data_IF_280706495553
#
_entry.id   IF_280706495553
#
_cell.length_a   1.000
_cell.length_b   1.000
_cell.length_c   1.000
_cell.angle_alpha   90.00
_cell.angle_beta   90.00
_cell.angle_gamma   90.00
#
_symmetry.space_group_name_H-M   'P 1'
#
loop_
_entity.id
_entity.type
_entity.pdbx_description
1 polymer ?
#
# COMPACT_ATOMS: atom_id res chain seq x y z
N UNK A 1 48.33 -18.80 14.40
CA UNK A 1 47.16 -18.73 14.19
C UNK A 1 46.96 -18.56 12.33
N UNK A 2 45.54 -20.11 12.24
CA UNK A 2 45.49 -20.18 10.60
C UNK A 2 45.19 -18.96 9.85
N UNK A 3 46.07 -18.53 8.93
CA UNK A 3 45.87 -17.78 8.09
C UNK A 3 44.02 -18.09 6.65
N UNK A 4 43.53 -19.39 7.31
CA UNK A 4 42.71 -20.14 5.74
C UNK A 4 41.65 -19.56 6.24
N UNK A 5 40.95 -19.71 7.77
CA UNK A 5 39.72 -19.32 8.32
C UNK A 5 38.84 -17.63 7.79
N UNK A 6 37.82 -18.01 6.35
CA UNK A 6 37.06 -17.48 5.90
C UNK A 6 35.86 -17.33 6.97
N UNK A 7 36.02 -15.74 7.13
CA UNK A 7 34.42 -15.84 7.99
C UNK A 7 33.06 -15.61 7.43
N UNK A 8 32.28 -16.83 8.09
CA UNK A 8 31.43 -17.13 7.25
C UNK A 8 30.15 -15.61 7.62
N UNK A 9 29.36 -15.13 6.41
CA UNK A 9 28.56 -14.74 6.45
C UNK A 9 26.99 -14.90 5.96
N UNK A 10 26.19 -14.80 6.29
CA UNK A 10 24.68 -14.97 6.04
C UNK A 10 24.53 -13.99 4.06
N UNK A 11 23.00 -14.22 4.34
CA UNK A 11 22.39 -13.00 2.89
C UNK A 11 22.42 -11.87 3.15
N UNK A 12 22.55 -11.57 4.87
CA UNK A 12 21.98 -10.14 5.12
C UNK A 12 23.28 -10.08 6.79
N UNK A 13 23.72 -8.89 6.91
CA UNK A 13 24.75 -8.14 7.98
C UNK A 13 24.70 -7.22 8.26
N UNK A 14 24.88 -6.85 9.02
CA UNK A 14 25.00 -5.77 10.45
C UNK A 14 27.16 -5.68 9.68
N UNK A 15 27.60 -4.26 9.58
CA UNK A 15 28.30 -3.90 9.52
C UNK A 15 28.50 -2.01 10.48
N UNK A 16 29.53 -1.87 10.09
CA UNK A 16 29.79 -0.63 10.58
C UNK A 16 31.04 0.08 9.88
N UNK A 17 30.73 1.83 9.87
CA UNK A 17 32.43 2.77 9.04
C UNK A 17 32.29 3.64 10.15
N UNK A 18 33.34 3.11 11.48
CA UNK A 18 33.76 4.35 12.65
C UNK A 18 34.21 5.59 12.10
N UNK A 19 35.02 5.47 10.77
CA UNK A 19 35.51 6.90 10.16
C UNK A 19 34.60 7.84 9.97
N UNK A 20 33.64 6.81 9.07
CA UNK A 20 31.91 7.75 8.70
C UNK A 20 31.20 8.03 9.82
N UNK A 21 31.29 7.55 11.15
CA UNK A 21 30.46 7.68 12.22
C UNK A 21 29.28 6.85 12.50
N UNK A 22 29.44 5.62 11.40
CA UNK A 22 28.05 4.90 10.79
C UNK A 22 28.13 3.71 12.43
N UNK A 23 27.68 3.82 13.26
CA UNK A 23 27.94 2.60 14.20
C UNK A 23 26.96 1.04 13.57
N UNK A 24 26.30 1.73 12.74
CA UNK A 24 25.55 0.19 12.42
C UNK A 24 24.43 0.41 10.89
N UNK A 25 24.98 -0.45 9.91
CA UNK A 25 24.42 -0.13 8.78
C UNK A 25 23.88 -1.58 8.49
N UNK A 26 23.09 -1.88 8.04
CA UNK A 26 22.56 -3.47 7.56
C UNK A 26 22.73 -3.44 5.88
N UNK A 27 23.96 -4.59 5.29
CA UNK A 27 24.49 -5.05 3.97
C UNK A 27 23.50 -5.98 3.46
N UNK A 28 23.07 -5.98 2.60
CA UNK A 28 22.90 -7.20 1.33
C UNK A 28 24.18 -7.61 1.04
N UNK A 29 24.13 -9.05 1.43
CA UNK A 29 25.64 -9.59 1.12
C UNK A 29 25.62 -10.18 -0.12
N UNK A 30 25.94 -9.35 -1.21
CA UNK A 30 25.32 -9.56 -3.02
C UNK A 30 26.96 -9.73 -3.35
N UNK A 31 27.01 -11.20 -3.95
CA UNK A 31 28.35 -11.74 -4.65
C UNK A 31 28.27 -11.11 -6.38
N UNK A 32 27.21 -10.34 -6.69
CA UNK A 32 26.35 -10.20 -8.14
C UNK A 32 26.94 -8.63 -8.32
N UNK A 33 27.14 -7.92 -7.30
CA UNK A 33 27.58 -7.02 -7.23
C UNK A 33 29.15 -6.44 -7.50
N UNK A 34 30.13 -6.00 -8.53
CA UNK A 34 31.48 -6.03 -8.23
C UNK A 34 32.06 -5.36 -7.48
N UNK A 35 31.38 -3.85 -6.84
CA UNK A 35 32.02 -2.69 -5.78
C UNK A 35 30.99 -2.82 -4.54
N UNK A 36 30.93 -2.79 -3.26
CA UNK A 36 30.14 -2.17 -2.27
C UNK A 36 29.45 -0.31 -2.63
N UNK A 37 28.18 -0.56 -2.17
CA UNK A 37 27.77 0.33 -2.61
C UNK A 37 27.17 1.44 -0.90
N UNK A 38 27.13 2.42 -0.88
CA UNK A 38 26.35 3.00 0.63
C UNK A 38 25.32 3.89 -0.03
N UNK A 39 24.12 3.64 0.79
CA UNK A 39 23.33 4.81 0.48
C UNK A 39 23.76 6.01 0.81
N UNK A 40 23.53 7.50 -0.05
CA UNK A 40 23.87 8.32 0.40
C UNK A 40 23.00 9.56 -0.25
N UNK A 41 22.74 10.66 0.50
CA UNK A 41 21.78 11.85 0.02
C UNK A 41 22.71 13.17 0.06
N UNK A 42 22.23 14.32 0.13
CA UNK A 42 22.39 15.73 0.06
C UNK A 42 24.33 15.69 -0.42
N UNK A 43 24.66 14.89 -1.35
CA UNK A 43 25.88 14.79 -1.70
C UNK A 43 26.70 16.11 -2.37
N UNK A 44 27.24 16.30 -1.47
CA UNK A 44 28.21 18.19 -1.86
C UNK A 44 30.11 18.34 -2.07
N UNK A 45 30.22 18.12 -3.10
CA UNK A 45 32.21 18.12 -3.22
C UNK A 45 32.84 19.28 -2.68
N UNK A 46 33.51 19.03 -2.12
CA UNK A 46 33.93 20.62 -1.34
C UNK A 46 35.94 20.47 -1.52
N UNK A 47 36.58 21.07 -1.22
CA UNK A 47 37.68 21.06 -1.26
C UNK A 47 38.20 21.45 0.56
N UNK A 48 39.15 20.18 0.73
CA UNK A 48 39.98 20.61 1.97
C UNK A 48 40.73 20.27 2.16
N UNK A 49 42.13 21.49 2.26
CA UNK A 49 43.75 21.92 2.46
C UNK A 49 44.35 21.02 1.43
N UNK A 50 43.49 21.30 0.13
CA UNK A 50 44.33 20.57 -1.50
C UNK A 50 43.15 19.97 -1.89
N UNK A 51 42.95 18.49 -1.52
CA UNK A 51 42.35 18.00 -1.41
C UNK A 51 40.55 17.94 -1.73
N UNK A 52 40.71 16.47 -2.17
CA UNK A 52 38.72 16.77 -3.07
C UNK A 52 38.14 15.71 -2.22
N UNK A 53 37.25 16.45 -1.30
CA UNK A 53 36.58 15.73 -0.39
C UNK A 53 35.07 15.83 -0.50
N UNK A 54 33.86 15.22 0.08
CA UNK A 54 33.20 15.10 -0.14
C UNK A 54 31.72 14.89 0.99
N UNK A 55 30.88 15.90 1.19
CA UNK A 55 29.79 15.79 2.28
C UNK A 55 28.38 15.32 1.75
N UNK A 56 28.27 14.15 2.73
CA UNK A 56 26.95 13.51 2.63
C UNK A 56 26.38 13.48 3.89
N UNK A 57 24.68 12.96 3.45
CA UNK A 57 23.79 12.27 4.19
C UNK A 57 23.54 10.92 4.32
N UNK A 58 23.67 9.97 5.25
CA UNK A 58 23.18 8.62 5.67
C UNK A 58 21.86 8.63 6.23
N UNK A 59 21.14 7.27 5.74
CA UNK A 59 19.88 6.76 6.12
C UNK A 59 20.28 5.28 6.60
N UNK A 60 20.83 5.52 8.15
CA UNK A 60 21.44 3.75 8.23
C UNK A 60 20.65 2.28 8.51
N UNK A 61 19.63 3.07 8.96
CA UNK A 61 18.51 2.04 9.33
C UNK A 61 17.46 1.71 8.64
N UNK A 62 16.85 0.94 8.29
CA UNK A 62 16.28 -0.02 6.91
C UNK A 62 14.82 0.95 7.43
N UNK A 63 14.65 1.21 6.33
CA UNK A 63 13.07 1.94 6.67
C UNK A 63 12.70 3.08 7.52
N UNK A 64 13.94 3.92 7.80
CA UNK A 64 14.06 4.82 9.04
C UNK A 64 14.88 5.81 8.26
N UNK A 65 14.14 7.22 8.13
CA UNK A 65 14.70 8.30 7.37
C UNK A 65 14.65 9.43 8.53
N UNK A 66 14.69 9.39 9.62
CA UNK A 66 14.88 10.17 10.57
C UNK A 66 16.47 9.95 11.13
N UNK A 67 16.89 9.01 11.60
CA UNK A 67 18.12 8.63 11.89
C UNK A 67 19.10 8.79 10.67
N UNK A 68 20.03 10.15 10.86
CA UNK A 68 20.90 11.04 9.89
C UNK A 68 22.20 10.68 10.38
N UNK A 69 22.90 9.95 9.40
CA UNK A 69 24.39 9.89 9.45
C UNK A 69 24.92 11.13 8.75
N UNK A 70 25.76 12.19 9.14
CA UNK A 70 26.36 13.09 8.24
C UNK A 70 27.75 13.03 8.23
N UNK A 71 28.47 12.59 6.92
CA UNK A 71 29.42 11.78 6.48
C UNK A 71 30.35 12.77 6.04
N UNK A 72 31.47 12.84 6.26
CA UNK A 72 32.66 13.70 5.32
C UNK A 72 33.76 12.59 4.89
N UNK A 73 34.03 12.75 3.52
CA UNK A 73 35.13 11.73 3.20
C UNK A 73 35.80 12.41 1.72
N UNK A 74 37.15 11.62 2.06
CA UNK A 74 38.03 12.08 0.47
C UNK A 74 37.47 11.39 -0.21
N UNK A 75 37.48 11.88 -1.62
CA UNK A 75 37.62 11.50 -3.04
C UNK A 75 38.43 11.11 -3.27
N UNK A 76 38.14 9.62 -3.73
CA UNK A 76 39.77 9.23 -4.35
C UNK A 76 39.68 8.33 -6.05
N UNK A 77 38.08 8.79 -6.28
CA UNK A 77 37.77 8.15 -7.63
C UNK A 77 36.18 8.75 -8.03
N UNK A 78 35.68 8.95 -9.23
CA UNK A 78 35.00 9.11 -9.63
C UNK A 78 34.46 8.07 -10.80
N UNK A 79 33.55 6.33 -10.71
CA UNK A 79 33.70 5.77 -11.99
C UNK A 79 31.80 5.62 -12.43
N UNK A 80 31.48 4.89 -13.43
CA UNK A 80 30.65 4.85 -14.21
C UNK A 80 30.61 3.30 -13.31
N UNK A 81 28.80 3.41 -12.60
CA UNK A 81 28.38 2.17 -12.18
C UNK A 81 26.99 1.92 -12.83
N UNK A 82 26.66 0.58 -13.50
CA UNK A 82 25.70 -0.22 -14.16
C UNK A 82 25.01 -0.58 -13.31
N UNK A 83 23.68 -0.20 -13.04
CA UNK A 83 22.60 -1.00 -12.25
C UNK A 83 22.37 -2.65 -12.64
N UNK A 84 21.43 -3.58 -12.32
CA UNK A 84 21.01 -4.43 -12.51
C UNK A 84 19.74 -3.98 -13.56
N UNK A 85 19.26 -2.83 -13.74
CA UNK A 85 18.30 -2.28 -14.88
C UNK A 85 19.06 -2.39 -16.01
N UNK A 86 20.10 -2.12 -16.04
CA UNK A 86 21.20 -1.26 -17.15
C UNK A 86 21.02 -0.03 -17.36
N UNK A 87 20.55 0.76 -16.00
CA UNK A 87 21.04 2.03 -16.46
C UNK A 87 22.50 2.20 -16.05
N UNK A 88 22.88 4.16 -16.55
CA UNK A 88 24.45 4.06 -16.09
C UNK A 88 24.38 5.07 -15.32
N UNK A 89 25.59 5.38 -14.15
CA UNK A 89 24.91 6.57 -12.95
C UNK A 89 26.60 6.72 -12.86
N UNK A 90 27.36 8.00 -12.47
CA UNK A 90 28.22 8.51 -12.76
C UNK A 90 28.53 8.72 -10.94
N UNK A 91 28.91 7.86 -10.16
CA UNK A 91 29.19 7.88 -8.61
C UNK A 91 30.44 8.13 -8.38
N UNK A 92 30.40 8.91 -7.00
CA UNK A 92 31.35 9.01 -5.88
C UNK A 92 31.89 8.24 -5.67
N UNK A 93 33.11 7.76 -5.31
CA UNK A 93 34.20 6.28 -4.61
C UNK A 93 34.81 7.30 -3.25
N UNK A 94 34.45 6.71 -2.31
CA UNK A 94 35.33 6.38 -0.68
C UNK A 94 36.05 5.44 -0.84
N UNK A 95 36.99 5.59 0.15
CA UNK A 95 37.90 4.88 0.93
C UNK A 95 37.53 4.56 2.46
N UNK A 96 36.87 3.16 3.05
CA UNK A 96 36.37 3.20 4.30
C UNK A 96 36.58 1.98 5.02
N UNK A 97 37.34 1.75 6.12
CA UNK A 97 37.17 0.81 6.68
C UNK A 97 35.91 0.04 7.17
N UNK A 98 35.60 -0.77 7.03
CA UNK A 98 34.12 -1.71 7.48
C UNK A 98 35.02 -2.43 8.44
N UNK A 99 34.05 -2.89 9.67
CA UNK A 99 33.98 -3.88 10.46
C UNK A 99 32.13 -5.06 10.75
N UNK A 100 32.85 -5.84 10.65
CA UNK A 100 32.14 -6.96 10.05
C UNK A 100 32.25 -8.00 10.96
N UNK A 101 31.61 -8.58 12.02
CA UNK A 101 31.64 -10.30 12.71
C UNK A 101 33.43 -10.10 13.11
N UNK A 102 33.66 -9.36 14.02
CA UNK A 102 34.97 -8.89 15.00
C UNK A 102 35.71 -8.95 13.97
N UNK A 103 36.05 -9.40 12.72
CA UNK A 103 36.92 -8.29 11.30
C UNK A 103 37.01 -7.13 10.90
N UNK A 104 38.42 -6.35 10.50
CA UNK A 104 38.05 -5.06 10.01
C UNK A 104 39.49 -4.71 9.39
N UNK A 105 38.78 -4.21 7.72
CA UNK A 105 39.45 -4.09 6.45
C UNK A 105 39.03 -3.25 6.03
N UNK A 106 39.57 -2.33 5.20
CA UNK A 106 39.65 -1.46 3.84
C UNK A 106 38.59 -1.80 2.28
N UNK A 107 37.31 -1.43 2.32
CA UNK A 107 36.72 -0.94 0.89
C UNK A 107 36.49 0.27 0.27
N UNK A 108 36.34 -0.27 -0.43
CA UNK A 108 35.66 0.76 -1.79
C UNK A 108 34.47 1.15 -1.40
N UNK A 109 33.50 2.25 -1.13
CA UNK A 109 32.38 2.10 -1.71
C UNK A 109 32.07 3.40 -2.41
N UNK A 110 30.70 2.85 -3.46
CA UNK A 110 30.53 3.83 -4.21
C UNK A 110 29.07 4.49 -3.71
N UNK A 111 29.14 5.57 -3.79
CA UNK A 111 27.83 6.35 -2.79
C UNK A 111 26.74 6.78 -4.04
N UNK A 112 25.65 6.37 -3.52
CA UNK A 112 24.46 6.25 -4.48
C UNK A 112 22.88 6.22 -3.24
N UNK A 113 21.88 7.34 -4.01
CA UNK A 113 20.75 7.58 -3.92
C UNK A 113 20.17 6.06 -3.55
N UNK A 114 19.80 5.11 -2.53
CA UNK A 114 18.97 3.90 -2.46
C UNK A 114 17.88 4.03 -1.90
N UNK A 115 17.08 5.16 -1.60
CA UNK A 115 16.39 5.68 -0.81
C UNK A 115 14.95 4.31 -1.37
N UNK A 116 14.41 4.12 -2.10
CA UNK A 116 13.73 3.45 -2.71
C UNK A 116 14.10 2.01 -3.09
N UNK A 117 15.28 1.27 -2.81
CA UNK A 117 15.68 0.06 -2.99
C UNK A 117 15.57 -0.30 -1.17
N UNK A 118 15.46 -1.93 -1.19
CA UNK A 118 15.35 -2.54 -0.22
C UNK A 118 16.80 -2.33 0.34
N UNK A 119 17.76 -2.20 0.26
CA UNK A 119 18.81 -2.12 1.37
C UNK A 119 19.67 -0.76 1.54
N UNK A 120 20.05 -0.41 2.52
CA UNK A 120 20.85 0.96 2.21
C UNK A 120 22.50 0.65 2.13
N UNK A 121 23.03 -0.34 1.92
CA UNK A 121 23.66 -0.96 1.94
C UNK A 121 23.94 -2.14 1.15
N UNK A 122 24.89 -2.11 -0.27
CA UNK A 122 25.50 -3.92 -0.63
C UNK A 122 26.95 -4.04 0.11
N UNK A 123 27.25 -4.83 0.15
CA UNK A 123 28.65 -5.63 0.10
C UNK A 123 28.81 -5.94 -0.98
N UNK A 124 29.62 -6.08 -1.46
CA UNK A 124 30.26 -6.52 -2.96
C UNK A 124 31.18 -7.52 -3.01
N UNK A 125 31.44 -7.90 -4.20
CA UNK A 125 32.07 -8.88 -4.28
C UNK A 125 33.87 -8.63 -4.08
N UNK A 126 34.39 -7.60 -4.68
CA UNK A 126 35.36 -7.22 -4.18
C UNK A 126 35.89 -6.84 -2.33
N UNK A 127 35.08 -6.37 -1.51
CA UNK A 127 34.75 -6.35 -0.13
C UNK A 127 35.30 -8.18 0.18
N UNK A 128 34.50 -8.89 -0.19
CA UNK A 128 34.10 -10.22 0.15
C UNK A 128 35.19 -11.14 -0.43
N UNK A 129 36.33 -10.89 -1.72
CA UNK A 129 37.09 -12.03 -2.31
C UNK A 129 38.29 -12.28 -0.78
N UNK A 130 38.27 -13.23 -0.83
CA UNK A 130 39.83 -13.88 0.03
C UNK A 130 39.31 -14.19 1.62
N UNK A 131 38.15 -13.12 1.79
CA UNK A 131 37.46 -12.87 2.90
C UNK A 131 36.71 -13.59 3.63
N UNK A 132 35.37 -13.96 2.69
CA UNK A 132 34.41 -14.49 3.30
C UNK A 132 33.44 -15.54 2.61
N UNK A 133 33.27 -15.96 3.47
CA UNK A 133 32.11 -17.35 2.40
C UNK A 133 30.99 -16.65 2.89
N UNK A 134 30.03 -16.89 1.51
CA UNK A 134 28.08 -16.58 1.90
C UNK A 134 27.37 -18.11 1.98
N UNK A 135 26.20 -18.07 3.35
CA UNK A 135 25.68 -19.15 3.33
C UNK A 135 24.20 -18.15 2.93
N UNK A 136 23.76 -18.76 2.10
CA UNK A 136 22.68 -17.88 1.54
C UNK A 136 21.39 -18.25 2.06
N UNK A 137 21.34 -18.99 2.99
CA UNK A 137 20.49 -19.72 3.52
C UNK A 137 20.16 -19.43 5.05
N UNK A 138 21.55 -18.33 5.59
CA UNK A 138 21.25 -17.74 6.36
C UNK A 138 21.64 -15.90 6.59
N UNK A 139 20.96 -15.71 7.66
CA UNK A 139 21.49 -13.96 8.07
C UNK A 139 21.77 -13.73 9.10
N UNK A 140 22.47 -12.18 9.60
CA UNK A 140 22.76 -12.28 10.61
C UNK A 140 24.17 -13.36 11.30
N UNK A 141 24.63 -13.99 10.28
CA UNK A 141 25.77 -14.87 10.87
C UNK A 141 26.63 -14.69 11.94
N UNK A 142 27.30 -13.23 11.88
CA UNK A 142 27.73 -12.73 12.62
C UNK A 142 27.45 -11.50 13.99
N UNK A 143 26.32 -11.83 14.05
CA UNK A 143 25.61 -10.97 14.79
C UNK A 143 24.59 -10.45 14.22
N UNK A 144 23.42 -10.11 15.39
CA UNK A 144 21.92 -9.32 15.04
C UNK A 144 21.60 -8.29 15.73
N UNK A 145 21.01 -7.41 15.40
CA UNK A 145 21.18 -6.11 16.16
C UNK A 145 19.54 -5.81 16.79
N UNK A 146 19.61 -5.52 17.60
CA UNK A 146 17.43 -5.29 18.05
C UNK A 146 17.49 -4.04 18.13
N UNK A 147 16.25 -3.93 17.81
CA UNK A 147 15.59 -2.33 17.34
C UNK A 147 16.04 -1.00 18.91
N UNK A 148 16.29 -1.80 20.08
CA UNK A 148 16.69 -1.08 20.94
C UNK A 148 18.01 -0.54 21.03
N UNK A 149 18.79 -1.89 20.67
CA UNK A 149 20.57 -1.62 20.57
C UNK A 149 20.96 -0.15 19.70
N UNK A 150 20.35 -0.69 18.45
CA UNK A 150 20.40 0.34 17.06
C UNK A 150 19.79 1.35 17.97
N UNK A 151 19.11 1.32 18.40
CA UNK A 151 18.34 3.06 18.84
C UNK A 151 19.26 3.74 19.67
N UNK A 152 19.92 2.86 20.67
CA UNK A 152 20.97 3.44 21.69
C UNK A 152 22.10 3.68 21.18
N UNK A 153 22.99 2.57 19.90
CA UNK A 153 23.87 3.19 19.09
C UNK A 153 23.92 4.82 18.18
N UNK A 154 22.44 4.62 18.01
CA UNK A 154 22.21 5.95 17.20
C UNK A 154 21.91 7.18 17.99
N UNK A 155 22.07 7.11 19.13
CA UNK A 155 21.32 8.20 20.32
C UNK A 155 20.42 8.77 19.94
N UNK A 156 19.61 7.43 19.34
CA UNK A 156 18.02 8.14 19.43
C UNK A 156 17.11 7.84 19.91
N UNK A 157 16.97 8.26 21.46
CA UNK A 157 16.09 8.47 22.03
C UNK A 157 15.02 8.03 21.58
N UNK A 158 14.38 6.59 22.17
CA UNK A 158 12.75 6.47 21.24
C UNK A 158 11.65 7.73 21.74
N UNK A 159 12.07 9.06 21.11
CA UNK A 159 11.18 9.72 21.76
C UNK A 159 10.03 9.04 21.29
N UNK A 160 8.77 9.06 22.21
CA UNK A 160 7.50 8.69 21.93
C UNK A 160 6.84 9.43 20.72
N UNK A 161 6.24 8.65 19.78
CA UNK A 161 6.16 9.51 18.43
C UNK A 161 4.70 11.01 19.18
N UNK A 162 5.46 11.78 18.72
CA UNK A 162 4.42 12.61 19.10
C UNK A 162 3.22 13.34 18.17
N UNK A 163 3.39 12.23 16.76
CA UNK A 163 1.99 11.76 16.31
C UNK A 163 1.22 11.10 16.75
N UNK A 164 -0.06 10.72 16.40
CA UNK A 164 -1.24 9.96 16.59
C UNK A 164 -0.69 8.26 16.43
N UNK A 165 -1.30 7.36 17.06
CA UNK A 165 -0.71 6.29 16.76
C UNK A 165 -2.08 6.05 16.19
N UNK A 166 -1.79 5.70 15.20
CA UNK A 166 -2.41 5.07 13.93
C UNK A 166 -2.56 3.20 13.83
N UNK A 167 -3.59 2.83 13.91
CA UNK A 167 -3.93 1.09 12.95
C UNK A 167 -4.43 0.93 12.01
N UNK A 168 -3.35 0.16 11.21
CA UNK A 168 -4.17 -0.35 9.99
C UNK A 168 -4.74 -1.69 9.94
N UNK A 169 -5.88 -1.99 10.06
CA UNK A 169 -6.62 -3.16 10.37
C UNK A 169 -6.78 -3.89 8.97
N UNK A 170 -6.03 -4.41 9.08
CA UNK A 170 -6.32 -5.54 7.51
C UNK A 170 -6.12 -7.12 7.82
N UNK A 171 -5.78 -7.86 6.78
CA UNK A 171 -5.44 -9.44 6.87
C UNK A 171 -4.21 -9.78 6.76
N UNK A 172 -3.75 -9.07 6.18
CA UNK A 172 -2.11 -9.05 4.84
C UNK A 172 -1.31 -8.16 5.27
N UNK A 173 -0.26 -7.87 6.04
CA UNK A 173 0.83 -7.11 5.93
C UNK A 173 1.65 -6.73 4.45
N UNK A 174 1.78 -7.72 3.61
CA UNK A 174 2.45 -7.69 2.53
C UNK A 174 1.91 -7.04 1.29
N UNK A 175 1.18 -6.73 1.43
CA UNK A 175 0.14 -6.25 0.76
C UNK A 175 0.06 -4.77 -0.21
N UNK A 176 0.54 -4.28 -1.00
CA UNK A 176 0.75 -2.74 -1.54
C UNK A 176 0.75 -1.82 -0.69
N UNK A 177 -0.83 -1.69 -0.42
CA UNK A 177 -1.51 -0.65 -0.28
C UNK A 177 -1.65 -0.84 1.34
N UNK A 178 -1.10 -1.51 1.86
CA UNK A 178 -1.11 -1.93 3.67
C UNK A 178 0.44 -1.44 3.87
N UNK A 179 1.27 -1.80 2.97
CA UNK A 179 2.52 -1.28 3.33
C UNK A 179 2.71 0.02 2.98
N UNK A 180 2.04 1.02 2.27
CA UNK A 180 2.49 2.31 1.54
C UNK A 180 1.82 3.08 2.66
N UNK A 181 0.50 2.21 3.37
CA UNK A 181 -0.52 3.36 4.71
C UNK A 181 0.60 3.15 5.73
N UNK A 182 1.41 2.08 6.28
CA UNK A 182 2.19 2.10 6.84
C UNK A 182 3.60 2.98 7.37
N UNK A 183 3.80 2.80 5.76
CA UNK A 183 5.31 4.31 5.60
C UNK A 183 4.74 5.50 5.18
N UNK A 184 3.40 5.60 4.62
CA UNK A 184 2.69 6.93 4.57
C UNK A 184 3.23 7.47 5.78
N UNK A 185 2.39 6.78 7.23
CA UNK A 185 1.90 7.43 8.42
C UNK A 185 3.04 7.71 9.07
N UNK A 186 4.22 6.62 9.04
CA UNK A 186 5.35 6.70 9.62
C UNK A 186 6.43 7.78 9.32
N UNK A 187 6.62 8.08 8.22
CA UNK A 187 7.16 9.16 6.95
C UNK A 187 6.27 10.58 7.48
N UNK A 188 5.12 10.71 8.34
CA UNK A 188 4.13 11.66 8.77
C UNK A 188 4.75 11.87 9.95
N UNK A 189 5.35 10.83 10.78
CA UNK A 189 5.68 11.30 12.21
C UNK A 189 5.00 9.69 13.47
N UNK A 190 3.56 9.54 12.51
CA UNK A 190 3.19 8.88 13.39
C UNK A 190 2.99 7.58 14.05
N UNK A 191 2.59 6.95 15.02
CA UNK A 191 2.87 5.49 15.27
C UNK A 191 1.99 4.63 14.21
N UNK A 192 3.05 3.82 13.75
CA UNK A 192 1.86 2.99 13.03
C UNK A 192 1.98 1.22 13.71
N UNK A 193 1.11 1.02 13.86
CA UNK A 193 0.46 -0.62 14.07
C UNK A 193 -0.08 -1.34 13.21
N UNK A 194 0.22 -2.13 12.24
CA UNK A 194 -0.62 -3.25 11.67
C UNK A 194 -1.17 -4.24 12.35
N UNK A 195 -2.71 -4.12 12.03
CA UNK A 195 -3.61 -5.10 13.04
C UNK A 195 -4.37 -6.35 12.26
N UNK A 196 -3.63 -7.38 12.58
CA UNK A 196 -4.25 -8.31 12.03
C UNK A 196 -5.80 -8.81 12.21
N UNK A 197 -6.91 -8.17 11.54
CA UNK A 197 -8.34 -8.89 11.92
C UNK A 197 -8.52 -9.96 12.82
N UNK A 198 -8.21 -11.31 12.48
CA UNK A 198 -8.09 -12.37 13.14
C UNK A 198 -7.73 -12.52 14.64
N UNK A 199 -6.45 -11.48 15.00
CA UNK A 199 -5.93 -11.99 15.99
C UNK A 199 -6.31 -10.65 17.33
N UNK A 200 -7.71 -10.10 16.62
CA UNK A 200 -7.82 -8.95 17.58
C UNK A 200 -9.28 -9.68 18.04
N UNK A 201 -9.82 -9.18 19.45
CA UNK A 201 -11.12 -9.78 20.07
C UNK A 201 -10.91 -8.52 21.24
N UNK A 202 -12.55 -9.00 21.32
CA UNK A 202 -13.27 -7.45 22.35
C UNK A 202 -13.78 -7.73 23.37
N UNK A 203 -13.84 -6.94 24.41
CA UNK A 203 -14.47 -7.47 25.56
C UNK A 203 -15.62 -6.52 25.89
N UNK A 204 -16.91 -7.10 25.57
CA UNK A 204 -18.21 -6.16 25.64
C UNK A 204 -18.64 -5.97 27.35
N UNK A 205 -17.96 -4.51 28.19
CA UNK A 205 -18.34 -4.22 29.00
C UNK A 205 -19.04 -2.88 29.02
N UNK A 206 -19.90 -3.04 30.09
CA UNK A 206 -20.43 -1.31 29.61
C UNK A 206 -20.05 -0.45 30.85
N UNK A 207 -18.72 -0.45 31.62
CA UNK A 207 -17.93 0.85 32.11
C UNK A 207 -16.51 0.74 31.22
N UNK A 208 -15.87 -0.42 31.08
CA UNK A 208 -14.74 -0.97 30.15
C UNK A 208 -14.80 -1.66 29.33
N UNK A 209 -15.40 -1.40 28.41
CA UNK A 209 -15.23 -1.64 26.50
C UNK A 209 -13.20 -1.56 26.25
N UNK A 210 -13.13 -2.66 25.93
CA UNK A 210 -11.80 -2.88 25.51
C UNK A 210 -11.41 -3.86 24.02
N UNK A 211 -10.06 -3.06 23.37
CA UNK A 211 -10.07 -4.27 22.28
C UNK A 211 -8.64 -4.78 22.37
N UNK A 212 -8.52 -5.93 22.44
CA UNK A 212 -7.27 -6.68 22.47
C UNK A 212 -7.05 -7.22 21.24
N UNK A 213 -5.62 -7.37 21.58
CA UNK A 213 -4.47 -8.35 19.87
C UNK A 213 -4.25 -9.43 20.51
N UNK A 214 -3.87 -10.23 20.57
CA UNK A 214 -3.26 -11.43 20.34
C UNK A 214 -1.81 -11.27 21.27
N UNK A 215 -1.67 -12.01 22.48
CA UNK A 215 -0.04 -11.53 23.06
C UNK A 215 -0.66 -10.52 23.91
N UNK A 216 -1.53 -10.55 24.27
CA UNK A 216 -2.08 -9.68 25.58
C UNK A 216 -1.72 -7.86 25.76
N UNK A 217 -2.29 -7.61 24.22
CA UNK A 217 -1.98 -6.09 24.17
C UNK A 217 -3.13 -5.18 24.09
N UNK A 218 -3.96 -4.52 24.40
CA UNK A 218 -4.58 -3.78 24.61
C UNK A 218 -4.48 -2.51 23.77
N UNK A 219 -5.56 -2.59 23.34
CA UNK A 219 -5.84 -1.39 21.80
C UNK A 219 -6.50 0.04 21.70
N UNK A 220 -6.58 0.15 23.31
CA UNK A 220 -7.34 1.01 23.06
C UNK A 220 -6.78 2.85 23.65
N UNK A 221 -5.22 2.73 23.52
CA UNK A 221 -3.82 3.67 23.21
C UNK A 221 -4.58 3.99 21.73
N UNK A 222 -5.17 3.83 20.65
CA UNK A 222 -4.62 4.02 19.29
C UNK A 222 -5.78 5.16 18.80
N UNK A 223 -6.01 6.35 18.42
CA UNK A 223 -6.30 7.34 18.12
C UNK A 223 -7.02 7.00 17.03
N UNK A 224 -6.52 6.53 15.77
CA UNK A 224 -7.42 5.85 15.08
C UNK A 224 -7.07 4.77 13.94
N UNK A 225 -8.39 4.00 13.27
CA UNK A 225 -8.14 3.36 12.42
C UNK A 225 -8.38 3.07 11.07
N UNK A 226 -7.50 2.44 10.26
CA UNK A 226 -7.76 2.50 9.00
C UNK A 226 -8.02 1.12 8.43
N UNK A 227 -9.19 0.32 8.13
CA UNK A 227 -9.81 -0.70 8.14
C UNK A 227 -9.61 -1.01 6.63
N UNK A 228 -8.73 -2.17 5.97
CA UNK A 228 -8.96 -2.67 5.29
C UNK A 228 -9.38 -4.13 4.85
N UNK A 229 -10.87 -4.06 4.95
CA UNK A 229 -11.14 -5.21 5.85
C UNK A 229 -11.74 -5.98 4.04
N UNK A 230 -11.11 -7.63 3.81
CA UNK A 230 -11.55 -8.05 2.82
C UNK A 230 -12.93 -8.51 2.97
N UNK A 231 -13.93 -8.97 1.68
CA UNK A 231 -15.21 -9.43 1.75
C UNK A 231 -15.36 -10.16 2.63
N UNK A 232 -14.50 -11.35 2.67
CA UNK A 232 -14.71 -12.91 3.53
C UNK A 232 -14.81 -12.40 5.15
N UNK A 233 -13.83 -11.43 5.34
CA UNK A 233 -13.96 -10.62 6.91
C UNK A 233 -15.01 -9.37 7.20
N UNK A 234 -16.28 -9.28 5.94
CA UNK A 234 -16.70 -7.83 6.47
C UNK A 234 -17.54 -7.93 7.74
N UNK A 235 -18.02 -9.56 8.24
CA UNK A 235 -18.39 -8.95 9.32
C UNK A 235 -18.31 -8.89 10.93
N UNK A 236 -16.84 -9.45 10.79
CA UNK A 236 -16.04 -9.17 12.08
C UNK A 236 -15.23 -7.97 11.63
N UNK A 237 -15.07 -8.22 10.96
CA UNK A 237 -14.18 -6.16 10.90
C UNK A 237 -14.80 -5.20 11.01
N UNK A 238 -16.41 -5.37 10.86
CA UNK A 238 -17.17 -4.27 10.82
C UNK A 238 -17.32 -4.25 11.95
N UNK A 239 -17.42 -5.29 12.98
CA UNK A 239 -17.49 -5.29 14.05
C UNK A 239 -16.83 -4.89 15.02
N UNK A 240 -15.38 -5.39 15.20
CA UNK A 240 -14.12 -5.13 15.07
C UNK A 240 -13.92 -2.82 15.30
N UNK A 241 -14.04 -2.67 13.98
CA UNK A 241 -14.68 -1.07 13.51
C UNK A 241 -15.10 -0.39 14.34
N UNK A 242 -16.50 -1.15 14.26
CA UNK A 242 -17.67 -0.34 15.47
C UNK A 242 -17.62 -0.03 16.72
N UNK A 243 -16.49 -1.35 17.32
CA UNK A 243 -15.90 -1.26 18.60
C UNK A 243 -15.09 -0.51 18.92
N UNK A 244 -14.06 -0.31 17.89
CA UNK A 244 -13.24 1.01 18.03
C UNK A 244 -14.05 2.28 18.19
N UNK A 245 -14.82 2.62 16.99
CA UNK A 245 -15.65 4.06 17.33
C UNK A 245 -17.02 4.06 18.82
N UNK A 246 -16.96 2.75 19.67
CA UNK A 246 -17.48 3.22 20.21
C UNK A 246 -16.41 3.43 22.07
N UNK A 247 -15.31 3.39 21.61
CA UNK A 247 -14.29 3.51 22.24
C UNK A 247 -13.28 5.03 22.07
N UNK A 248 -13.95 6.04 21.30
CA UNK A 248 -13.88 7.50 20.65
C UNK A 248 -12.72 6.68 19.54
N UNK A 249 -12.05 5.70 18.70
CA UNK A 249 -11.15 5.64 18.12
C UNK A 249 -11.43 5.96 16.95
N UNK A 250 -11.04 7.37 16.14
CA UNK A 250 -11.65 7.35 14.44
C UNK A 250 -11.18 6.32 13.62
N UNK A 251 -12.46 6.66 12.87
CA UNK A 251 -12.35 5.18 11.77
C UNK A 251 -12.10 6.12 10.06
N UNK A 252 -11.39 5.30 9.61
CA UNK A 252 -11.52 5.84 8.03
C UNK A 252 -11.46 4.41 7.17
N UNK A 253 -12.41 4.31 6.76
CA UNK A 253 -14.11 4.63 6.99
C UNK A 253 -14.75 3.74 8.17
N UNK A 254 -15.87 4.48 8.64
CA UNK A 254 -16.39 3.69 9.48
C UNK A 254 -16.69 2.76 9.19
N UNK A 255 -17.78 1.53 10.09
CA UNK A 255 -17.88 0.65 10.16
C UNK A 255 -19.51 0.50 9.13
N UNK A 256 -20.80 1.42 9.17
CA UNK A 256 -21.78 1.64 8.82
C UNK A 256 -21.88 1.48 7.48
N UNK A 257 -20.94 2.71 6.85
CA UNK A 257 -20.11 2.99 5.58
C UNK A 257 -19.49 2.05 5.38
N UNK A 258 -18.56 1.29 5.70
CA UNK A 258 -18.30 -0.16 5.12
C UNK A 258 -19.54 -0.91 4.71
N UNK A 259 -20.34 -1.38 5.41
CA UNK A 259 -21.43 -2.14 5.34
C UNK A 259 -22.44 -2.37 4.03
N UNK A 260 -22.51 -0.68 3.96
CA UNK A 260 -23.43 -0.16 3.00
C UNK A 260 -22.94 0.03 1.76
N UNK A 261 -21.51 -0.13 1.88
CA UNK A 261 -20.61 0.04 0.34
C UNK A 261 -20.46 -1.07 -0.07
N UNK A 262 -20.52 -2.24 0.79
CA UNK A 262 -20.56 -4.22 0.63
C UNK A 262 -21.48 -4.71 0.12
N UNK A 263 -22.72 -4.41 0.72
CA UNK A 263 -24.25 -4.66 0.25
C UNK A 263 -24.06 -3.78 -1.32
N UNK A 264 -23.84 -4.57 -2.22
CA UNK A 264 -24.31 -4.14 -3.68
C UNK A 264 -25.89 -3.69 -3.58
N UNK A 265 -26.68 -4.61 -3.29
CA UNK A 265 -27.90 -4.18 -3.26
C UNK A 265 -28.72 -3.07 -2.53
N UNK A 266 -27.94 -2.62 -1.56
CA UNK A 266 -28.35 -1.54 -0.33
C UNK A 266 -27.91 -0.55 -1.11
N UNK A 267 -26.89 -0.65 -1.50
CA UNK A 267 -25.42 0.72 -1.83
C UNK A 267 -26.47 0.91 -3.57
N UNK A 268 -27.16 0.25 -3.86
CA UNK A 268 -27.27 0.69 -5.26
C UNK A 268 -28.75 1.41 -5.48
N UNK A 269 -29.44 0.88 -3.95
CA UNK A 269 -30.91 1.10 -3.58
C UNK A 269 -30.87 2.87 -3.07
N UNK A 270 -29.96 2.82 -2.37
CA UNK A 270 -29.53 4.34 -1.75
C UNK A 270 -28.60 4.97 -2.74
N UNK A 271 -28.48 4.71 -3.85
CA UNK A 271 -27.76 5.70 -4.55
C UNK A 271 -28.95 6.09 -5.73
N UNK A 272 -29.55 4.75 -5.96
CA UNK A 272 -30.61 5.81 -6.98
C UNK A 272 -32.24 6.65 -5.83
N UNK A 273 -32.04 5.71 -4.66
CA UNK A 273 -32.62 6.67 -4.03
C UNK A 273 -32.72 8.27 -3.59
N UNK A 274 -31.09 8.58 -3.85
CA UNK A 274 -30.49 9.96 -3.70
C UNK A 274 -30.57 10.86 -5.35
N UNK A 275 -30.65 10.06 -5.88
CA UNK A 275 -31.27 10.65 -7.45
C UNK A 275 -29.73 10.30 -8.31
N UNK A 276 -29.15 9.66 -8.13
CA UNK A 276 -27.58 9.32 -9.10
C UNK A 276 -27.99 8.61 -9.97
N UNK A 277 -27.61 8.52 -11.23
CA UNK A 277 -27.62 7.60 -12.22
C UNK A 277 -26.64 6.61 -12.14
N UNK A 278 -27.62 5.36 -12.04
CA UNK A 278 -27.22 3.88 -12.20
C UNK A 278 -27.46 3.21 -13.38
N UNK A 279 -27.06 2.22 -14.00
CA UNK A 279 -27.43 1.53 -15.24
C UNK A 279 -28.79 0.59 -14.26
N UNK A 280 -29.92 0.42 -15.35
CA UNK A 280 -30.38 -0.55 -15.38
C UNK A 280 -30.62 -1.61 -14.60
N UNK A 281 -30.92 -1.88 -13.65
CA UNK A 281 -30.47 -2.92 -12.54
C UNK A 281 -31.78 -3.68 -12.37
N UNK A 282 -32.12 -5.16 -12.46
CA UNK A 282 -32.62 -6.07 -11.75
C UNK A 282 -32.17 -6.74 -10.96
N UNK A 283 -33.14 -7.14 -9.56
CA UNK A 283 -32.38 -7.92 -8.69
C UNK A 283 -33.46 -8.94 -8.35
N UNK A 284 -33.36 -10.31 -8.29
CA UNK A 284 -34.28 -11.08 -7.70
C UNK A 284 -33.08 -12.35 -7.26
N UNK A 285 -33.84 -13.01 -6.17
CA UNK A 285 -33.54 -13.85 -5.11
C UNK A 285 -33.97 -15.43 -6.34
N UNK A 286 -35.41 -15.14 -6.21
CA UNK A 286 -35.39 -16.41 -7.32
C UNK A 286 -36.57 -16.62 -8.09
N UNK A 287 -36.71 -15.48 -9.21
CA UNK A 287 -37.73 -15.06 -10.38
C UNK A 287 -38.43 -16.80 -10.45
N UNK A 288 -39.77 -16.91 -10.27
CA UNK A 288 -40.36 -17.57 -10.74
C UNK A 288 -40.38 -17.49 -12.54
N UNK A 289 -39.44 -16.40 -12.81
CA UNK A 289 -39.86 -15.95 -14.57
C UNK A 289 -39.04 -15.33 -15.01
N UNK A 290 -37.56 -15.96 -15.29
CA UNK A 290 -36.86 -15.59 -15.78
C UNK A 290 -36.94 -14.32 -17.08
N UNK A 291 -37.46 -14.58 -17.97
CA UNK A 291 -38.18 -13.78 -19.27
C UNK A 291 -38.00 -12.61 -19.04
N UNK A 292 -38.90 -12.34 -17.66
CA UNK A 292 -39.57 -10.96 -17.23
C UNK A 292 -38.42 -10.41 -16.34
N UNK A 293 -37.22 -10.91 -15.34
CA UNK A 293 -36.39 -10.29 -15.31
C UNK A 293 -34.92 -9.59 -16.27
N UNK A 294 -35.36 -10.27 -17.58
CA UNK A 294 -34.63 -9.66 -18.87
C UNK A 294 -34.92 -8.69 -19.19
N UNK A 295 -36.42 -8.74 -19.34
CA UNK A 295 -36.98 -7.68 -20.26
C UNK A 295 -37.32 -6.63 -19.47
N UNK A 296 -36.94 -6.72 -18.47
CA UNK A 296 -36.80 -5.27 -17.00
C UNK A 296 -35.56 -4.67 -17.18
N UNK A 297 -34.83 -5.32 -17.40
CA UNK A 297 -33.19 -4.49 -18.04
C UNK A 297 -33.39 -3.83 -19.22
N UNK A 298 -34.49 -4.47 -20.04
CA UNK A 298 -34.30 -3.89 -21.76
C UNK A 298 -33.62 -5.21 -22.46
N UNK A 299 -33.40 -6.28 -22.22
CA UNK A 299 -33.22 -7.57 -22.73
C UNK A 299 -31.68 -7.38 -22.95
N UNK A 300 -31.06 -8.91 -23.75
CA UNK A 300 -29.96 -9.20 -24.15
C UNK A 300 -29.31 -7.46 -25.01
N UNK A 301 -27.78 -7.28 -25.08
CA UNK A 301 -26.75 -7.94 -24.24
C UNK A 301 -27.00 -7.45 -22.92
N UNK A 302 -26.94 -8.44 -21.78
CA UNK A 302 -26.94 -8.37 -20.14
C UNK A 302 -26.00 -8.31 -19.35
N UNK A 303 -25.66 -7.99 -18.08
CA UNK A 303 -24.59 -8.34 -17.32
C UNK A 303 -25.41 -9.10 -15.93
N UNK A 304 -24.79 -10.28 -15.71
CA UNK A 304 -25.26 -11.12 -13.98
C UNK A 304 -23.94 -11.52 -14.03
N UNK A 305 -24.39 -10.50 -12.54
CA UNK A 305 -24.05 -10.50 -11.01
C UNK A 305 -24.31 -11.00 -10.04
N UNK A 306 -23.23 -12.16 -9.28
CA UNK A 306 -23.72 -12.17 -7.81
C UNK A 306 -23.27 -11.36 -6.96
N UNK A 307 -24.12 -12.09 -5.96
CA UNK A 307 -23.92 -11.03 -4.76
C UNK A 307 -22.87 -10.85 -3.75
N UNK A 308 -22.93 -12.51 -3.67
CA UNK A 308 -21.36 -13.19 -2.85
C UNK A 308 -20.45 -13.38 -4.02
N UNK A 309 -19.47 -12.73 -3.61
CA UNK A 309 -18.06 -12.72 -4.69
C UNK A 309 -17.27 -11.65 -4.31
N UNK A 310 -16.09 -11.47 -4.61
CA UNK A 310 -15.26 -11.00 -4.65
C UNK A 310 -14.06 -10.32 -6.21
N UNK A 311 -13.68 -9.23 -6.28
CA UNK A 311 -12.92 -9.19 -7.36
C UNK A 311 -13.65 -9.49 -8.58
N UNK A 312 -14.50 -9.15 -8.97
CA UNK A 312 -15.47 -9.81 -10.55
C UNK A 312 -15.33 -11.43 -10.69
N UNK A 313 -15.30 -12.14 -9.57
CA UNK A 313 -15.86 -13.81 -9.86
C UNK A 313 -17.08 -13.57 -9.93
N UNK A 314 -18.36 -13.64 -10.40
CA UNK A 314 -19.39 -13.62 -10.31
C UNK A 314 -19.83 -12.68 -11.53
N UNK A 315 -19.22 -11.93 -11.99
CA UNK A 315 -19.75 -11.32 -13.18
C UNK A 315 -19.79 -11.98 -14.73
N UNK A 316 -20.59 -12.16 -14.90
CA UNK A 316 -20.95 -12.47 -16.36
C UNK A 316 -21.79 -11.67 -17.32
N UNK A 317 -21.04 -11.60 -18.56
CA UNK A 317 -21.78 -11.01 -19.41
C UNK A 317 -22.40 -12.59 -20.64
N UNK A 318 -24.11 -12.28 -20.74
CA UNK A 318 -24.56 -12.52 -21.48
C UNK A 318 -25.35 -11.89 -22.82
N UNK A 319 -24.61 -12.27 -24.16
CA UNK A 319 -24.86 -11.73 -25.42
C UNK A 319 -25.92 -11.60 -25.79
N UNK A 320 -26.90 -12.79 -25.78
CA UNK A 320 -28.28 -13.51 -25.92
C UNK A 320 -29.05 -13.40 -24.80
N UNK A 321 -30.79 -13.43 -25.21
CA UNK A 321 -31.49 -13.84 -24.53
C UNK A 321 -31.14 -15.33 -23.80
N UNK A 322 -31.17 -16.06 -24.37
CA UNK A 322 -31.03 -17.51 -24.14
C UNK A 322 -29.78 -17.77 -23.09
N UNK A 323 -28.61 -16.97 -23.49
CA UNK A 323 -27.34 -16.79 -22.49
C UNK A 323 -27.66 -16.66 -21.25
N UNK A 324 -28.56 -15.57 -21.08
CA UNK A 324 -28.52 -14.84 -20.39
C UNK A 324 -29.65 -15.68 -19.46
N UNK A 325 -31.17 -16.58 -20.29
CA UNK A 325 -31.51 -17.00 -19.15
C UNK A 325 -30.99 -18.77 -18.67
N UNK A 326 -29.91 -19.43 -19.67
CA UNK A 326 -29.14 -20.27 -18.64
C UNK A 326 -28.20 -19.79 -17.63
N UNK A 327 -27.93 -18.64 -17.37
CA UNK A 327 -27.08 -18.10 -16.54
C UNK A 327 -27.82 -17.76 -15.59
N UNK A 328 -29.02 -17.09 -15.50
CA UNK A 328 -29.60 -17.08 -14.38
C UNK A 328 -30.65 -18.70 -13.94
N UNK A 329 -30.67 -19.84 -14.75
CA UNK A 329 -31.57 -20.36 -14.37
C UNK A 329 -30.40 -21.45 -13.64
N UNK A 330 -28.94 -21.32 -14.00
CA UNK A 330 -27.95 -22.19 -13.46
C UNK A 330 -27.93 -21.45 -11.90
N UNK A 331 -27.64 -20.49 -12.16
CA UNK A 331 -27.40 -18.93 -10.61
C UNK A 331 -28.63 -20.07 -9.77
N UNK A 332 -29.51 -19.51 -9.88
CA UNK A 332 -31.38 -20.32 -9.11
C UNK A 332 -30.85 -21.61 -8.63
N UNK A 333 -30.28 -22.70 -9.52
CA UNK A 333 -30.40 -24.03 -8.91
C UNK A 333 -29.58 -24.11 -7.61
N UNK A 334 -28.27 -22.83 -7.85
CA UNK A 334 -27.56 -22.83 -6.36
C UNK A 334 -28.19 -21.97 -5.13
N UNK A 335 -29.72 -21.73 -5.18
CA UNK A 335 -30.32 -20.93 -4.07
C UNK A 335 -29.38 -19.40 -4.05
N UNK A 336 -28.78 -18.67 -4.69
CA UNK A 336 -28.15 -17.61 -4.82
C UNK A 336 -28.56 -16.37 -5.12
N UNK A 337 -29.18 -15.47 -4.52
CA UNK A 337 -28.92 -13.84 -5.00
C UNK A 337 -28.17 -13.66 -6.16
N UNK A 338 -28.96 -12.96 -7.17
CA UNK A 338 -28.58 -12.40 -8.54
C UNK A 338 -28.97 -10.72 -8.82
N UNK A 339 -27.72 -9.80 -9.00
CA UNK A 339 -28.69 -9.15 -9.83
C UNK A 339 -28.67 -9.11 -11.52
N UNK A 340 -29.15 -8.87 -11.93
CA UNK A 340 -29.16 -8.33 -13.43
C UNK A 340 -29.22 -7.07 -14.15
N UNK A 341 -28.53 -6.56 -15.00
CA UNK A 341 -27.86 -5.23 -14.81
C UNK A 341 -27.73 -5.29 -16.96
N UNK A 342 -28.54 -3.68 -17.11
CA UNK A 342 -27.83 -3.67 -18.83
C UNK A 342 -26.45 -3.22 -18.83
N UNK A 343 -26.20 -4.12 -19.99
CA UNK A 343 -24.78 -3.93 -20.62
C UNK A 343 -24.72 -2.65 -21.52
N UNK A 344 -23.64 -1.72 -21.28
CA UNK A 344 -22.98 -0.72 -21.50
C UNK A 344 -21.98 -1.04 -22.32
N UNK A 345 -22.26 -1.23 -23.96
CA UNK A 345 -21.63 -1.66 -25.34
C UNK A 345 -21.12 -0.75 -25.61
N UNK A 346 -21.22 0.73 -25.73
CA UNK A 346 -20.58 1.64 -26.12
C UNK A 346 -19.79 2.20 -25.34
N UNK A 347 -19.26 1.63 -23.93
CA UNK A 347 -18.23 1.88 -22.93
C UNK A 347 -16.91 1.08 -23.95
N UNK A 348 -17.28 0.12 -24.51
CA UNK A 348 -15.95 -0.62 -25.15
C UNK A 348 -15.25 -1.24 -24.32
N UNK A 349 -15.79 -1.46 -23.26
CA UNK A 349 -14.81 -2.42 -22.13
C UNK A 349 -14.09 -1.65 -21.34
N UNK A 350 -14.16 -0.01 -21.34
CA UNK A 350 -13.15 1.12 -20.53
C UNK A 350 -14.68 1.80 -19.55
N UNK A 351 -13.85 1.82 -18.48
CA UNK A 351 -14.44 2.31 -16.87
C UNK A 351 -13.50 3.37 -15.88
N UNK A 352 -13.90 4.12 -15.51
CA UNK A 352 -13.50 5.02 -14.82
C UNK A 352 -13.42 4.81 -13.25
N UNK A 353 -12.09 4.41 -12.66
CA UNK A 353 -11.75 4.76 -11.15
C UNK A 353 -11.30 6.06 -10.97
N UNK A 354 -12.41 6.45 -10.24
CA UNK A 354 -12.35 7.91 -9.27
C UNK A 354 -11.80 7.68 -7.67
N UNK A 355 -10.87 8.24 -7.32
CA UNK A 355 -10.46 8.10 -5.85
C UNK A 355 -10.80 9.26 -5.63
N UNK A 356 -11.55 9.09 -4.02
CA UNK A 356 -12.10 10.41 -3.75
C UNK A 356 -11.60 10.13 -2.29
N UNK A 357 -11.10 11.51 -1.55
CA UNK A 357 -11.18 11.53 -0.17
C UNK A 357 -11.33 12.80 0.14
N UNK A 358 -12.55 13.05 1.50
CA UNK A 358 -12.68 14.00 1.99
C UNK A 358 -13.48 14.93 1.05
N UNK A 359 -14.75 14.02 0.00
CA UNK A 359 -14.96 14.62 -1.23
C UNK A 359 -14.84 15.13 -1.63
N UNK A 360 -13.37 15.22 -2.51
CA UNK A 360 -12.72 15.77 -3.44
C UNK A 360 -12.31 14.44 -4.37
N UNK A 361 -12.10 14.39 -5.61
CA UNK A 361 -11.67 13.36 -6.48
C UNK A 361 -10.13 13.92 -6.38
N UNK A 362 -8.89 13.17 -5.62
CA UNK A 362 -8.03 13.28 -5.77
C UNK A 362 -7.00 12.74 -6.97
N UNK A 363 -7.40 12.03 -7.88
CA UNK A 363 -7.07 11.07 -8.62
C UNK A 363 -7.96 10.08 -9.89
N UNK A 364 -7.88 10.20 -10.83
CA UNK A 364 -8.54 9.72 -11.51
C UNK A 364 -8.31 8.95 -12.67
N UNK A 365 -8.40 7.10 -12.97
CA UNK A 365 -8.17 6.59 -13.85
C UNK A 365 -8.93 5.80 -14.89
N UNK A 366 -8.20 5.77 -16.08
CA UNK A 366 -9.38 4.73 -17.30
C UNK A 366 -9.13 3.60 -16.65
N UNK A 367 -9.38 2.46 -16.51
CA UNK A 367 -9.10 1.11 -17.24
C UNK A 367 -10.09 0.35 -18.26
N UNK A 368 -8.95 -0.48 -18.83
CA UNK A 368 -8.80 -0.87 -20.46
C UNK A 368 -9.07 -2.12 -20.42
N UNK A 369 -10.63 -3.27 -20.21
CA UNK A 369 -9.80 -4.80 -20.50
C UNK A 369 -9.40 -5.29 -21.09
N UNK A 370 -8.96 -6.22 -21.30
CA UNK A 370 -7.85 -6.89 -22.46
C UNK A 370 -8.97 -7.02 -23.49
N UNK A 371 -8.19 -7.58 -24.74
CA UNK A 371 -8.67 -7.67 -25.77
C UNK A 371 -9.02 -9.59 -25.54
N UNK A 372 -10.69 -9.39 -25.82
CA UNK A 372 -11.75 -10.46 -25.56
C UNK A 372 -12.20 -10.87 -24.15
N UNK A 373 -12.06 -9.13 -23.58
CA UNK A 373 -12.42 -8.95 -21.99
C UNK A 373 -13.61 -7.50 -21.60
N UNK A 374 -14.40 -7.98 -20.98
CA UNK A 374 -15.03 -6.58 -21.04
C UNK A 374 -15.31 -6.09 -19.64
N UNK A 375 -14.32 -6.74 -18.97
CA UNK A 375 -14.27 -6.55 -17.36
C UNK A 375 -12.74 -5.60 -17.72
N UNK A 376 -12.72 -4.57 -17.13
CA UNK A 376 -11.47 -3.51 -16.56
C UNK A 376 -10.44 -3.38 -15.86
N UNK A 377 -11.13 -5.29 -15.01
CA UNK A 377 -10.24 -5.09 -13.63
C UNK A 377 -8.88 -5.28 -13.83
N UNK A 378 -8.22 -4.32 -13.44
CA UNK A 378 -6.60 -4.76 -13.30
C UNK A 378 -5.86 -6.30 -12.60
N UNK A 379 -6.70 -6.10 -11.69
CA UNK A 379 -6.41 -7.71 -11.67
C UNK A 379 -6.59 -8.93 -12.88
N UNK A 380 -7.40 -8.20 -13.75
CA UNK A 380 -7.83 -9.70 -14.90
C UNK A 380 -6.91 -8.89 -16.35
N UNK A 381 -5.72 -8.70 -16.02
CA UNK A 381 -4.90 -8.03 -17.26
C UNK A 381 -5.01 -6.95 -17.77
N UNK A 382 -5.84 -6.36 -17.14
CA UNK A 382 -6.84 -4.61 -18.17
C UNK A 382 -5.33 -3.83 -18.14
N UNK A 383 -5.57 -2.49 -18.33
CA UNK A 383 -4.35 -1.51 -18.38
C UNK A 383 -5.40 -0.09 -17.93
N UNK A 384 -4.56 0.66 -16.68
CA UNK A 384 -4.54 1.72 -16.24
C UNK A 384 -4.03 2.51 -16.85
N UNK A 385 -4.37 3.87 -17.30
CA UNK A 385 -3.96 5.39 -17.92
C UNK A 385 -4.81 6.22 -16.96
N UNK A 386 -3.98 7.40 -17.36
CA UNK A 386 -4.07 8.62 -16.38
C UNK A 386 -5.53 9.29 -17.23
N UNK A 387 -6.35 9.35 -16.41
CA UNK A 387 -7.28 10.36 -17.48
C UNK A 387 -8.43 11.74 -16.99
N UNK A 388 -8.28 12.36 -17.91
CA UNK A 388 -9.25 13.68 -17.12
C UNK A 388 -10.58 13.48 -17.11
N UNK A 389 -11.27 13.77 -16.17
CA UNK A 389 -12.66 13.37 -15.83
C UNK A 389 -13.20 14.83 -15.92
N UNK A 390 -14.62 14.62 -16.29
CA UNK A 390 -15.59 15.91 -16.45
C UNK A 390 -15.84 16.43 -15.28
N UNK A 391 -16.92 17.32 -15.24
CA UNK A 391 -17.40 18.18 -14.20
C UNK A 391 -18.69 17.53 -13.66
N UNK A 392 -19.33 16.47 -14.65
CA UNK A 392 -20.49 15.73 -13.89
C UNK A 392 -19.61 14.63 -13.20
N UNK A 393 -18.94 13.67 -13.96
CA UNK A 393 -18.33 12.73 -13.05
C UNK A 393 -17.74 12.53 -12.23
N UNK A 394 -16.80 13.91 -12.15
CA UNK A 394 -16.74 14.15 -10.63
C UNK A 394 -17.45 14.93 -9.82
N UNK A 395 -18.84 15.33 -10.18
CA UNK A 395 -19.95 15.40 -9.27
C UNK A 395 -20.61 13.99 -8.86
N UNK A 396 -20.67 12.79 -9.89
CA UNK A 396 -21.11 12.12 -9.87
C UNK A 396 -20.66 11.32 -8.45
N UNK A 397 -18.74 11.29 -8.44
CA UNK A 397 -18.50 10.36 -7.70
C UNK A 397 -18.46 11.19 -6.26
N UNK A 398 -18.69 12.61 -6.20
CA UNK A 398 -18.72 12.69 -4.95
C UNK A 398 -19.74 12.74 -4.24
N UNK A 399 -21.10 12.78 -5.06
CA UNK A 399 -22.20 12.50 -4.64
C UNK A 399 -22.54 11.16 -3.40
N UNK A 400 -21.52 10.27 -4.77
CA UNK A 400 -21.71 8.86 -4.34
C UNK A 400 -21.21 8.56 -3.06
N UNK A 401 -19.98 9.00 -2.87
CA UNK A 401 -19.58 8.72 -1.65
C UNK A 401 -20.01 9.37 0.04
N UNK A 402 -20.83 10.59 -0.50
CA UNK A 402 -21.31 11.30 0.68
C UNK A 402 -22.25 10.63 0.30
N UNK A 403 -23.41 9.87 -0.02
CA UNK A 403 -24.70 9.15 -0.13
C UNK A 403 -24.64 7.96 0.98
N UNK A 404 -23.17 7.28 0.69
CA UNK A 404 -22.90 6.26 1.84
C UNK A 404 -22.00 6.65 2.53
N UNK A 405 -22.01 7.93 3.13
CA UNK A 405 -20.96 7.97 4.04
C UNK A 405 -19.69 7.88 4.35
N UNK A 406 -18.87 7.76 2.80
CA UNK A 406 -17.55 7.02 3.01
C UNK A 406 -16.46 8.54 2.68
N UNK A 407 -15.46 8.83 3.31
CA UNK A 407 -14.91 9.50 3.57
C UNK A 407 -13.70 9.44 2.33
N UNK A 408 -13.23 8.02 2.40
CA UNK A 408 -11.79 7.75 1.39
C UNK A 408 -13.02 5.99 0.64
N UNK A 409 -13.31 6.59 -0.83
CA UNK A 409 -13.88 5.38 -1.72
C UNK A 409 -12.98 5.34 -3.22
N UNK A 410 -13.17 4.48 -3.88
CA UNK A 410 -13.18 4.54 -5.21
C UNK A 410 -14.15 3.90 -5.86
N UNK A 411 -14.55 4.63 -6.25
CA UNK A 411 -16.16 4.98 -7.66
C UNK A 411 -15.75 4.58 -8.87
N UNK A 412 -16.26 3.76 -9.50
CA UNK A 412 -15.72 3.24 -10.49
C UNK A 412 -17.21 3.67 -11.11
N UNK A 413 -17.35 4.45 -12.31
CA UNK A 413 -18.01 4.98 -13.43
C UNK A 413 -17.68 4.31 -15.01
N UNK A 414 -18.96 3.87 -15.48
CA UNK A 414 -19.20 3.80 -17.33
C UNK A 414 -19.88 5.29 -17.97
N UNK A 415 -18.79 5.40 -18.84
CA UNK A 415 -19.47 6.43 -19.94
C UNK A 415 -20.59 6.00 -20.73
N UNK A 416 -21.65 6.00 -20.81
CA UNK A 416 -22.61 5.60 -21.68
C UNK A 416 -23.08 6.66 -22.76
N UNK A 417 -24.26 6.93 -23.39
CA UNK A 417 -24.89 7.67 -24.39
C UNK A 417 -25.96 8.31 -23.34
N UNK A 418 -26.49 8.06 -22.01
CA UNK A 418 -27.19 8.67 -21.57
C UNK A 418 -25.96 9.50 -20.15
N UNK A 419 -24.82 9.90 -20.25
CA UNK A 419 -24.55 10.06 -19.82
C UNK A 419 -23.27 9.58 -18.61
N UNK A 420 -22.75 9.67 -17.57
CA UNK A 420 -21.92 8.76 -16.82
C UNK A 420 -22.88 7.83 -15.90
N UNK A 421 -23.00 6.62 -15.99
CA UNK A 421 -23.76 5.73 -15.05
C UNK A 421 -21.96 5.46 -13.71
N UNK A 422 -23.07 5.24 -12.63
CA UNK A 422 -22.44 4.65 -11.28
C UNK A 422 -22.37 3.51 -11.45
N UNK A 423 -21.33 2.72 -11.27
CA UNK A 423 -20.77 0.80 -10.97
C UNK A 423 -21.18 0.60 -9.87
N UNK A 424 -20.08 1.24 -9.13
CA UNK A 424 -20.04 0.65 -7.80
C UNK A 424 -19.13 1.68 -7.22
N UNK A 425 -19.31 1.59 -5.73
CA UNK A 425 -18.27 2.60 -4.55
C UNK A 425 -17.49 1.59 -3.67
N UNK A 426 -16.42 1.47 -3.13
CA UNK A 426 -15.90 0.63 -2.96
C UNK A 426 -15.13 1.24 -1.70
N UNK A 427 -15.61 1.07 -0.47
CA UNK A 427 -14.86 1.58 0.82
C UNK A 427 -13.31 1.34 1.14
N UNK A 428 -12.63 -0.27 0.52
CA UNK A 428 -11.36 -0.16 0.59
C UNK A 428 -10.75 -0.57 -0.64
N UNK A 429 -10.61 0.74 -1.33
CA UNK A 429 -9.94 0.71 -2.76
C UNK A 429 -8.59 0.19 -2.72
N UNK A 430 -7.81 0.02 -3.80
CA UNK A 430 -6.89 -0.66 -3.81
C UNK A 430 -5.90 0.38 -4.01
N UNK A 431 -4.33 0.96 -3.77
CA UNK A 431 -3.89 1.48 -4.02
C UNK A 431 -2.95 1.62 -4.99
N UNK A 432 -2.10 0.84 -5.63
CA UNK A 432 -1.11 -0.02 -6.13
C UNK A 432 -1.19 0.65 -7.61
N UNK A 433 -2.73 0.13 -8.35
CA UNK A 433 -2.97 0.63 -9.81
C UNK A 433 -3.02 2.12 -9.58
N UNK A 434 -3.43 3.14 -9.00
CA UNK A 434 -3.43 4.46 -8.99
C UNK A 434 -2.28 5.35 -8.45
N UNK A 435 -1.85 4.85 -7.58
CA UNK A 435 -0.31 5.52 -7.42
C UNK A 435 0.44 5.15 -8.20
N UNK A 436 0.67 4.02 -8.80
CA UNK A 436 1.51 3.77 -10.07
C UNK A 436 1.05 4.71 -11.24
N UNK A 437 -0.27 4.50 -11.81
CA UNK A 437 -0.68 5.57 -12.73
C UNK A 437 -0.50 6.91 -12.68
N UNK A 438 -0.51 7.13 -11.37
CA UNK A 438 -0.71 8.91 -10.97
C UNK A 438 0.83 9.85 -10.73
N UNK A 439 1.57 8.48 -10.09
CA UNK A 439 2.81 9.17 -9.22
C UNK A 439 2.39 9.80 -8.48
N UNK A 440 0.96 9.77 -7.54
CA UNK A 440 0.47 10.60 -6.57
C UNK A 440 0.58 9.80 -5.27
N UNK A 441 0.92 10.18 -4.22
CA UNK A 441 1.31 9.69 -2.79
C UNK A 441 -0.48 9.66 -2.34
N UNK A 442 -1.38 8.97 -2.95
CA UNK A 442 -2.50 8.78 -2.00
C UNK A 442 -2.73 8.32 -0.60
N UNK A 443 -1.70 7.53 0.00
CA UNK A 443 -1.69 6.85 1.15
C UNK A 443 -0.95 8.03 1.72
N UNK A 444 -0.73 8.79 2.18
CA UNK A 444 -0.25 10.08 2.29
C UNK A 444 -1.29 11.15 2.62
N UNK A 445 -2.36 11.49 1.44
CA UNK A 445 -3.59 11.96 1.92
C UNK A 445 -4.78 11.64 1.96
N UNK A 446 -4.65 10.29 2.49
CA UNK A 446 -5.10 9.48 3.30
C UNK A 446 -5.07 9.55 4.49
N UNK A 447 -3.77 9.58 5.25
CA UNK A 447 -2.80 10.26 6.21
C UNK A 447 -3.44 11.76 6.53
N UNK A 448 -3.06 12.73 5.83
CA UNK A 448 -3.45 13.30 6.01
C UNK A 448 -4.85 14.01 6.38
N UNK A 449 -5.95 12.94 6.11
CA UNK A 449 -7.05 13.14 6.69
C UNK A 449 -7.89 12.65 7.55
N UNK A 450 -6.71 12.03 8.43
CA UNK A 450 -7.27 11.73 9.68
C UNK A 450 -6.21 12.67 10.36
N UNK A 451 -5.24 13.04 10.27
CA UNK A 451 -4.64 14.56 11.00
C UNK A 451 -5.74 15.52 10.52
N UNK A 452 -6.46 15.42 9.98
CA UNK A 452 -7.56 16.88 9.51
C UNK A 452 -8.77 16.29 10.55
N UNK A 453 -9.35 15.24 10.84
CA UNK A 453 -10.64 15.12 11.07
C UNK A 453 -9.82 15.01 12.60
N UNK A 454 -8.90 14.42 13.10
CA UNK A 454 -8.58 14.83 14.59
C UNK A 454 -7.83 16.05 14.91
N UNK A 455 -7.83 17.35 14.42
CA UNK A 455 -7.42 18.24 14.24
C UNK A 455 -5.74 18.29 14.70
N UNK A 456 -5.26 17.42 14.27
CA UNK A 456 -3.95 17.13 14.63
C UNK A 456 -2.86 18.13 14.08
N UNK A 457 -2.10 18.59 14.59
CA UNK A 457 -0.93 19.79 13.93
C UNK A 457 0.21 19.31 14.20
N UNK A 458 0.99 18.97 12.77
CA UNK A 458 2.70 18.91 13.34
C UNK A 458 3.35 19.75 13.94
N UNK A 459 4.04 19.26 15.39
CA UNK A 459 5.29 20.51 16.50
C UNK A 459 5.99 20.86 15.15
N UNK A 460 5.90 22.65 15.06
CA UNK A 460 6.66 23.01 14.25
C UNK A 460 8.23 22.36 14.45
N UNK A 461 8.65 22.37 13.60
CA UNK A 461 10.18 22.23 13.20
C UNK A 461 10.99 23.51 13.90
N UNK A 462 11.32 23.28 15.14
CA UNK A 462 12.56 25.00 15.67
C UNK A 462 13.48 24.60 15.04
#
# INVERSE_FOLDING_TARGET
MNQDQKLIVGSEEWCSFPALGIPAVKARVDSGAKTSSLHAFNIHPFNRNGEKWISFEVHPIQRNRKTTVRCESPVIDRRFVKSSSGDREKRYVINSSVHIGGSSFDIELTLSNRDTMGYRMLLGREAMSGRMLVDPAASFSVGDLTPTQLSQMYGVATEPSSGLKIGVLASNPELYSNKRLMEAGANRGHEMVFLDIKLCYMKLDAETPEIHYRGGWILNDIDAVIPRIRPQLTFYGCALTRHFESIDVYPLNNASSISYSRDKLYSLQLLQRKGLEIPTTGFANSPMDTAELIDMVGGAPLIVKLLQGTQGRGVVLAETRKAGESVINAIKSLNANLLVQEFIKEAQGRDLRCFVIDGKVIASIERRAAPGEFRANLHQGGSAALVRITPEERRLAIKATKALGLQVAGVDIIRSAKGPLLLEVNSSPGLEGIETATGKDIAGDMIASIERALNWKPAAKT
#
